data_IF_883432879770
#
_entry.id   IF_883432879770
#
_cell.length_a   1.000
_cell.length_b   1.000
_cell.length_c   1.000
_cell.angle_alpha   90.00
_cell.angle_beta   90.00
_cell.angle_gamma   90.00
#
_symmetry.space_group_name_H-M   'P 1'
#
loop_
_entity.id
_entity.type
_entity.pdbx_description
1 polymer ?
#
# COMPACT_ATOMS: atom_id res chain seq x y z
N UNK A 1 16.15 -40.41 -6.99
CA UNK A 1 15.30 -39.86 -6.55
C UNK A 1 15.22 -38.55 -6.55
N UNK A 2 15.00 -37.90 -8.01
CA UNK A 2 14.34 -36.72 -8.37
C UNK A 2 12.98 -36.44 -7.72
N UNK A 3 13.01 -35.65 -6.97
CA UNK A 3 11.88 -34.87 -6.22
C UNK A 3 11.56 -33.78 -6.63
N UNK A 4 10.30 -34.40 -7.57
CA UNK A 4 9.47 -33.32 -8.59
C UNK A 4 9.16 -32.62 -7.20
N UNK A 5 9.60 -31.06 -6.98
CA UNK A 5 8.56 -29.78 -6.03
C UNK A 5 7.69 -29.78 -7.32
N UNK A 6 6.71 -29.73 -7.08
CA UNK A 6 5.52 -29.19 -8.14
C UNK A 6 5.01 -28.14 -7.08
N UNK A 7 5.61 -26.94 -7.80
CA UNK A 7 5.17 -25.67 -7.43
C UNK A 7 3.18 -25.60 -6.82
N UNK A 8 3.15 -25.83 -5.94
CA UNK A 8 1.63 -25.54 -5.34
C UNK A 8 0.69 -24.85 -6.41
N UNK A 9 -0.62 -25.03 -6.62
CA UNK A 9 -1.21 -24.28 -7.39
C UNK A 9 -2.14 -23.37 -6.73
N UNK A 10 -1.80 -21.89 -7.17
CA UNK A 10 -3.28 -20.51 -6.75
C UNK A 10 -3.98 -20.94 -6.96
N UNK A 11 -4.76 -20.48 -5.80
CA UNK A 11 -6.59 -19.83 -5.85
C UNK A 11 -6.76 -19.13 -6.84
N UNK A 12 -7.85 -19.47 -8.42
CA UNK A 12 -8.31 -18.01 -8.74
C UNK A 12 -8.01 -16.83 -8.60
N UNK A 13 -8.60 -16.28 -7.08
CA UNK A 13 -8.41 -15.08 -6.52
C UNK A 13 -6.78 -14.05 -6.88
N UNK A 14 -5.54 -15.39 -5.87
CA UNK A 14 -4.52 -15.36 -5.51
C UNK A 14 -3.85 -15.08 -7.12
N UNK A 15 -3.49 -15.81 -8.08
CA UNK A 15 -3.66 -15.44 -9.25
C UNK A 15 -3.84 -14.22 -9.71
N UNK A 16 -5.16 -13.93 -9.74
CA UNK A 16 -5.58 -12.39 -10.49
C UNK A 16 -4.66 -11.36 -9.47
N UNK A 17 -4.55 -11.27 -8.18
CA UNK A 17 -4.17 -10.43 -7.51
C UNK A 17 -2.30 -10.93 -7.52
N UNK A 18 -1.48 -11.11 -7.70
CA UNK A 18 -0.11 -11.60 -8.28
C UNK A 18 -0.20 -11.10 -9.54
N UNK A 19 -0.85 -11.60 -10.48
CA UNK A 19 -0.80 -10.91 -12.16
C UNK A 19 -1.08 -9.60 -12.08
N UNK A 20 -1.79 -8.53 -11.36
CA UNK A 20 -2.04 -7.18 -11.15
C UNK A 20 -0.70 -6.69 -10.15
N UNK A 21 -0.30 -7.38 -9.28
CA UNK A 21 1.03 -6.95 -8.22
C UNK A 21 1.79 -6.54 -9.18
N UNK A 22 2.24 -7.21 -10.07
CA UNK A 22 3.18 -7.89 -11.32
C UNK A 22 3.36 -6.71 -12.07
N UNK A 23 1.94 -6.78 -12.49
CA UNK A 23 1.63 -5.73 -13.48
C UNK A 23 1.73 -4.18 -13.32
N UNK A 24 1.42 -4.03 -12.17
CA UNK A 24 1.35 -2.76 -11.24
C UNK A 24 3.55 -2.35 -10.76
N UNK A 25 4.28 -2.97 -11.07
CA UNK A 25 5.55 -3.24 -10.43
C UNK A 25 5.75 -3.60 -9.27
N UNK A 26 4.89 -4.26 -8.42
CA UNK A 26 5.07 -4.69 -7.23
C UNK A 26 5.50 -6.49 -7.28
N UNK A 27 6.61 -6.18 -7.26
CA UNK A 27 7.59 -7.93 -7.83
C UNK A 27 6.84 -9.28 -6.39
N UNK A 28 6.46 -10.06 -6.99
CA UNK A 28 5.91 -11.15 -6.09
C UNK A 28 6.67 -11.94 -7.03
N UNK A 29 7.28 -12.96 -5.49
CA UNK A 29 8.28 -14.41 -5.84
C UNK A 29 7.29 -15.69 -5.05
N UNK A 30 6.44 -16.46 -5.73
CA UNK A 30 6.03 -17.68 -4.27
C UNK A 30 7.39 -18.54 -4.32
N UNK A 31 7.20 -18.75 -2.97
CA UNK A 31 8.11 -19.63 -2.03
C UNK A 31 7.28 -20.79 -1.20
N UNK A 32 8.13 -22.07 -1.33
CA UNK A 32 7.28 -23.41 -0.41
C UNK A 32 7.02 -22.97 0.84
N UNK A 33 7.79 -22.63 1.30
CA UNK A 33 7.39 -21.75 2.90
C UNK A 33 7.60 -20.56 3.80
N UNK A 34 7.46 -20.21 4.36
CA UNK A 34 7.74 -18.58 5.33
C UNK A 34 7.92 -18.29 6.29
N UNK A 35 8.93 -18.00 6.81
CA UNK A 35 9.56 -17.85 8.32
C UNK A 35 8.93 -16.14 8.48
N UNK A 36 8.17 -16.20 9.43
CA UNK A 36 8.14 -14.74 9.97
C UNK A 36 6.67 -14.48 10.77
N UNK A 37 6.51 -12.84 10.59
CA UNK A 37 5.22 -12.51 11.47
C UNK A 37 3.88 -13.44 11.11
N UNK A 38 3.49 -13.37 9.74
CA UNK A 38 2.89 -13.92 8.58
C UNK A 38 3.11 -15.25 8.03
N UNK A 39 2.44 -16.35 7.83
CA UNK A 39 3.12 -17.95 7.60
C UNK A 39 2.90 -17.90 6.25
N UNK A 40 2.83 -16.93 5.59
CA UNK A 40 2.13 -16.88 3.89
C UNK A 40 2.43 -16.07 3.11
N UNK A 41 3.06 -14.59 3.57
CA UNK A 41 3.52 -13.57 2.86
C UNK A 41 4.53 -12.78 3.68
N UNK A 42 5.57 -12.06 3.12
CA UNK A 42 6.56 -11.33 3.48
C UNK A 42 7.32 -10.55 2.70
N UNK A 43 7.57 -9.05 3.04
CA UNK A 43 8.55 -8.30 2.01
C UNK A 43 9.55 -8.53 2.18
N UNK A 44 10.44 -8.69 1.22
CA UNK A 44 11.73 -8.85 0.94
C UNK A 44 12.70 -7.46 0.55
N UNK A 45 12.95 -6.58 0.91
CA UNK A 45 13.35 -5.34 0.13
C UNK A 45 12.63 -4.79 -0.95
N UNK A 46 11.24 -4.71 -0.66
CA UNK A 46 10.40 -3.70 -1.22
C UNK A 46 9.86 -4.79 -2.50
N UNK A 47 10.14 -6.15 -2.41
CA UNK A 47 9.30 -7.22 -3.07
C UNK A 47 8.55 -8.05 -2.41
N UNK A 48 7.68 -8.60 -2.83
CA UNK A 48 6.73 -9.75 -1.99
C UNK A 48 7.63 -11.29 -2.20
N UNK A 49 7.18 -12.22 -1.17
CA UNK A 49 7.31 -13.74 -1.54
C UNK A 49 5.88 -13.89 -0.42
N UNK A 50 5.77 -15.22 -1.10
CA UNK A 50 4.32 -15.40 -0.58
C UNK A 50 3.95 -16.98 -1.14
N UNK A 51 3.50 -17.61 0.13
CA UNK A 51 3.09 -19.09 -0.38
C UNK A 51 1.92 -19.39 -0.90
N UNK A 52 1.54 -20.40 -1.70
CA UNK A 52 0.03 -20.77 -2.44
C UNK A 52 -1.10 -20.77 -1.25
N UNK A 53 -0.79 -21.11 0.01
CA UNK A 53 -1.86 -20.86 1.04
C UNK A 53 -2.10 -19.83 1.66
N UNK A 54 -1.57 -18.41 0.84
CA UNK A 54 -1.62 -17.17 1.30
C UNK A 54 -2.54 -16.37 0.77
N UNK A 55 -3.85 -15.91 1.73
CA UNK A 55 -5.07 -15.22 1.67
C UNK A 55 -5.06 -13.95 0.35
N UNK A 56 -5.96 -13.25 -0.32
CA UNK A 56 -5.75 -12.30 -0.41
C UNK A 56 -5.61 -11.19 -0.17
N UNK A 57 -6.40 -11.07 1.29
CA UNK A 57 -6.12 -9.90 1.82
C UNK A 57 -4.82 -9.56 2.77
N UNK A 58 -4.37 -10.58 2.63
CA UNK A 58 -3.01 -10.57 3.38
C UNK A 58 -1.97 -10.61 2.39
N UNK A 59 -1.50 -10.54 1.31
CA UNK A 59 -0.71 -10.30 0.06
C UNK A 59 -1.29 -8.56 -0.09
N UNK A 60 -2.39 -8.58 -0.50
CA UNK A 60 -2.98 -6.50 -0.57
C UNK A 60 -2.50 -5.97 -0.02
N UNK A 61 -2.62 -6.24 1.83
CA UNK A 61 -1.70 -5.32 2.81
C UNK A 61 -0.73 -5.51 2.67
N UNK A 62 0.05 -6.30 2.40
CA UNK A 62 0.96 -5.96 2.25
C UNK A 62 1.96 -5.72 0.97
N UNK A 63 1.29 -5.86 -0.03
CA UNK A 63 1.36 -4.71 -1.17
C UNK A 63 1.02 -3.30 -1.15
N UNK A 64 0.16 -3.10 -0.19
CA UNK A 64 -0.25 -1.48 0.59
C UNK A 64 0.80 -0.92 0.95
N UNK A 65 1.42 -1.74 1.96
CA UNK A 65 2.73 -1.07 2.57
C UNK A 65 3.78 -0.70 1.50
N UNK A 66 3.89 -1.52 0.55
CA UNK A 66 5.29 -1.31 -0.36
C UNK A 66 4.12 -0.26 -1.22
N UNK A 67 2.92 0.22 -1.75
CA UNK A 67 2.38 0.90 -3.12
C UNK A 67 2.69 2.24 -2.68
N UNK A 68 2.61 2.41 -1.10
CA UNK A 68 1.96 3.93 -0.21
C UNK A 68 3.78 4.37 -0.11
N UNK A 69 4.87 3.27 -0.40
CA UNK A 69 6.07 4.21 -0.05
C UNK A 69 6.46 4.15 -1.75
N UNK A 70 7.18 6.08 -1.80
CA UNK A 70 7.84 6.30 -2.20
C UNK A 70 9.15 5.77 -2.79
N UNK A 71 8.95 5.48 -3.78
CA UNK A 71 9.79 4.34 -4.86
C UNK A 71 11.21 4.64 -5.11
N UNK A 72 11.68 5.11 -4.66
CA UNK A 72 13.13 5.58 -3.91
C UNK A 72 13.62 5.27 -2.79
N UNK A 73 12.50 4.40 -2.07
CA UNK A 73 12.22 3.85 -0.52
C UNK A 73 11.80 2.96 -0.25
N UNK A 74 11.53 2.25 -1.50
CA UNK A 74 10.71 0.66 -0.64
C UNK A 74 11.93 -0.59 -0.50
N UNK A 75 12.67 -0.03 -1.18
CA UNK A 75 14.28 -1.27 -0.55
C UNK A 75 14.32 -1.27 0.78
N UNK A 76 14.14 -0.17 1.54
CA UNK A 76 14.13 -0.60 2.73
C UNK A 76 13.27 -1.09 3.70
N UNK A 77 11.98 -1.73 2.81
CA UNK A 77 10.97 -2.04 3.31
C UNK A 77 11.93 -3.60 3.61
N UNK A 78 11.56 -4.54 4.57
CA UNK A 78 12.13 -5.71 4.71
C UNK A 78 11.26 -6.79 5.98
N UNK A 79 10.69 -7.24 5.86
CA UNK A 79 9.65 -7.63 6.83
C UNK A 79 9.19 -6.59 7.66
N UNK A 80 9.94 -6.50 9.10
CA UNK A 80 8.56 -5.66 9.66
C UNK A 80 8.72 -3.94 9.18
N UNK A 81 7.53 -3.19 8.68
CA UNK A 81 7.68 -1.85 8.22
C UNK A 81 8.62 -0.73 9.19
N UNK A 82 8.37 -0.87 10.16
CA UNK A 82 8.73 0.35 10.99
C UNK A 82 10.01 0.58 11.40
N UNK A 83 11.12 -0.55 10.89
CA UNK A 83 12.44 -0.02 10.60
C UNK A 83 12.30 1.23 9.22
N UNK A 84 12.04 0.91 8.61
CA UNK A 84 12.25 1.52 7.35
C UNK A 84 11.27 3.03 7.48
N UNK A 85 9.77 3.11 8.10
CA UNK A 85 9.00 4.30 8.19
C UNK A 85 9.66 4.86 8.87
N UNK A 86 10.48 4.83 10.01
CA UNK A 86 11.46 5.43 10.77
C UNK A 86 12.92 5.85 10.50
N UNK A 87 13.17 5.12 9.20
CA UNK A 87 14.40 5.59 8.68
C UNK A 87 14.06 6.83 7.58
N UNK A 88 12.90 6.64 6.54
CA UNK A 88 12.61 7.92 5.75
C UNK A 88 11.92 8.79 6.47
N UNK A 89 11.82 8.88 7.61
CA UNK A 89 11.26 10.35 8.57
C UNK A 89 12.75 10.77 8.68
N UNK A 90 13.62 9.66 9.27
CA UNK A 90 15.04 10.27 9.55
C UNK A 90 15.74 11.20 8.47
N UNK A 91 15.59 10.10 7.28
CA UNK A 91 16.06 11.14 6.24
C UNK A 91 15.56 12.34 6.19
N UNK A 92 14.35 12.28 5.76
CA UNK A 92 13.82 13.72 4.93
C UNK A 92 13.61 14.72 6.46
N UNK A 93 13.47 14.36 7.52
CA UNK A 93 14.27 15.42 8.27
C UNK A 93 15.44 16.18 8.34
N UNK A 94 16.45 14.82 8.17
CA UNK A 94 18.06 15.48 8.31
C UNK A 94 18.02 16.19 7.06
N UNK A 95 17.07 16.17 5.83
CA UNK A 95 17.21 16.71 4.39
C UNK A 95 16.35 17.95 4.74
N UNK A 96 15.95 18.36 5.59
CA UNK A 96 15.23 19.53 6.06
C UNK A 96 14.36 20.14 5.69
N UNK A 97 13.57 19.42 4.83
CA UNK A 97 11.82 19.53 3.66
C UNK A 97 10.86 19.98 4.80
N UNK A 98 10.36 21.09 4.19
CA UNK A 98 9.01 20.81 4.73
C UNK A 98 7.93 20.27 4.71
N UNK A 99 7.18 20.43 5.78
CA UNK A 99 6.44 19.18 6.18
C UNK A 99 5.21 19.07 4.79
N UNK A 100 4.65 20.55 4.47
CA UNK A 100 4.31 20.63 2.87
C UNK A 100 4.54 19.84 2.07
N UNK A 101 5.69 19.96 1.89
CA UNK A 101 6.54 18.96 0.87
C UNK A 101 6.32 17.70 -0.09
N UNK A 102 5.97 17.46 -1.46
CA UNK A 102 4.83 16.55 -1.68
C UNK A 102 6.13 14.91 -0.95
N UNK A 103 7.03 14.91 -1.38
CA UNK A 103 7.91 13.91 -0.65
C UNK A 103 7.45 13.74 1.25
N UNK A 104 7.71 14.83 1.82
CA UNK A 104 7.55 14.63 3.32
C UNK A 104 5.83 14.06 3.44
N UNK A 105 5.13 14.75 2.62
CA UNK A 105 3.36 14.73 2.88
C UNK A 105 3.48 13.00 2.51
N UNK A 106 4.06 12.27 1.69
CA UNK A 106 3.86 10.79 0.84
C UNK A 106 4.49 9.90 2.16
N UNK A 107 5.81 9.67 2.98
CA UNK A 107 6.55 9.56 3.71
C UNK A 107 5.76 9.63 5.41
N UNK A 108 4.61 10.24 5.37
CA UNK A 108 3.84 10.30 6.74
C UNK A 108 2.32 9.66 6.40
N UNK A 109 2.53 9.47 5.02
CA UNK A 109 0.93 9.00 4.71
C UNK A 109 1.17 7.15 3.97
N UNK A 110 1.96 6.57 4.88
CA UNK A 110 2.07 5.46 3.97
C UNK A 110 2.53 4.32 5.29
N UNK A 111 1.68 4.26 6.71
CA UNK A 111 1.02 3.72 7.68
C UNK A 111 -0.05 2.32 7.13
N UNK A 112 -0.01 1.31 8.54
CA UNK A 112 -1.04 0.79 8.12
C UNK A 112 -2.68 0.76 7.61
N UNK A 113 -3.11 2.41 7.83
CA UNK A 113 -4.38 2.87 7.38
C UNK A 113 -4.60 2.50 5.99
N UNK A 114 -3.28 3.24 5.86
CA UNK A 114 -3.18 3.76 4.02
C UNK A 114 -3.12 2.40 3.24
N UNK A 115 -2.25 1.28 3.96
CA UNK A 115 -1.98 0.02 3.26
C UNK A 115 -3.25 -0.76 3.22
N UNK A 116 -4.24 -0.71 4.39
CA UNK A 116 -5.32 -1.21 4.39
C UNK A 116 -6.45 -0.53 3.34
N UNK A 117 -6.60 0.74 3.28
CA UNK A 117 -7.43 1.64 2.15
C UNK A 117 -6.82 1.04 0.59
N UNK A 118 -5.07 1.10 0.45
CA UNK A 118 -4.69 0.57 -0.75
C UNK A 118 -5.34 -0.81 -1.43
N UNK A 119 -5.28 -2.06 -0.11
CA UNK A 119 -5.54 -3.08 -0.41
C UNK A 119 -6.80 -3.43 -1.02
N UNK A 120 -8.43 -2.53 -0.33
CA UNK A 120 -9.47 -2.53 -0.21
C UNK A 120 -9.48 -1.99 -1.59
N UNK A 121 -9.32 -0.58 -2.29
CA UNK A 121 -9.26 -0.31 -3.66
C UNK A 121 -8.89 -0.90 -4.61
N UNK A 122 -7.44 -1.59 -4.75
CA UNK A 122 -7.13 -2.72 -5.56
C UNK A 122 -7.79 -4.42 -5.61
N UNK A 123 -8.30 -4.22 -4.25
CA UNK A 123 -9.76 -5.72 -4.36
C UNK A 123 -10.81 -5.52 -4.94
N UNK A 124 -10.96 -4.09 -4.83
CA UNK A 124 -12.38 -3.72 -5.89
C UNK A 124 -12.23 -3.61 -7.24
N UNK A 125 -10.56 -2.97 -7.91
CA UNK A 125 -10.18 -2.94 -9.01
C UNK A 125 -9.90 -3.95 -9.71
N UNK A 126 -9.58 -5.60 -8.93
CA UNK A 126 -9.83 -6.68 -9.54
C UNK A 126 -11.18 -7.28 -9.41
N UNK A 127 -11.77 -6.89 -9.17
CA UNK A 127 -13.12 -7.46 -9.00
C UNK A 127 -13.20 -8.56 -7.64
N UNK A 128 -12.60 -9.00 -6.74
CA UNK A 128 -12.64 -9.73 -5.58
C UNK A 128 -14.15 -9.39 -4.53
N UNK A 129 -14.64 -10.60 -4.67
CA UNK A 129 -15.96 -10.57 -3.77
C UNK A 129 -15.41 -10.16 -2.31
N UNK A 130 -16.61 -9.16 -1.90
CA UNK A 130 -16.09 -8.53 -0.43
C UNK A 130 -16.02 -9.13 1.09
N UNK A 131 -16.28 -10.34 0.63
CA UNK A 131 -16.14 -11.30 1.80
C UNK A 131 -14.68 -11.86 2.15
N UNK A 132 -13.85 -11.65 1.15
CA UNK A 132 -12.27 -11.84 0.90
C UNK A 132 -11.47 -10.88 0.58
N UNK A 133 -11.75 -9.76 0.78
CA UNK A 133 -11.14 -8.05 0.99
C UNK A 133 -9.97 -7.73 1.79
N UNK A 134 -10.94 -7.92 2.75
CA UNK A 134 -10.23 -7.66 4.17
C UNK A 134 -10.89 -8.66 5.48
N UNK A 135 -10.11 -10.12 5.95
CA UNK A 135 -10.23 -11.04 6.53
C UNK A 135 -9.56 -10.29 8.23
N UNK A 136 -10.97 -10.74 8.94
CA UNK A 136 -11.00 -10.10 10.30
C UNK A 136 -9.46 -10.80 11.57
N UNK A 137 -8.83 -11.58 10.69
CA UNK A 137 -7.52 -11.45 11.62
C UNK A 137 -6.51 -10.69 11.95
N UNK A 138 -6.88 -9.77 10.48
CA UNK A 138 -5.49 -8.60 10.49
C UNK A 138 -5.94 -7.99 11.44
N UNK A 139 -7.06 -7.81 12.73
CA UNK A 139 -7.73 -6.34 13.22
C UNK A 139 -8.11 -6.72 14.62
N UNK A 140 -7.91 -8.08 15.11
CA UNK A 140 -8.03 -8.37 16.45
C UNK A 140 -9.93 -8.67 16.73
N UNK A 141 -10.48 -9.38 15.50
CA UNK A 141 -11.78 -9.27 15.18
C UNK A 141 -12.81 -7.78 14.94
N UNK A 142 -11.90 -6.97 14.73
CA UNK A 142 -12.44 -5.11 13.75
C UNK A 142 -12.34 -5.57 12.60
N UNK A 143 -12.76 -6.37 12.01
CA UNK A 143 -12.29 -6.50 10.60
C UNK A 143 -13.65 -5.82 9.42
N UNK A 144 -14.58 -6.50 10.08
CA UNK A 144 -16.05 -5.89 9.78
C UNK A 144 -16.20 -4.18 10.07
N UNK A 145 -15.69 -3.62 10.94
CA UNK A 145 -15.75 -2.54 11.58
C UNK A 145 -14.83 -1.55 10.62
N UNK A 146 -13.86 -2.32 9.87
CA UNK A 146 -13.16 -1.45 8.52
C UNK A 146 -13.47 -2.40 7.31
N UNK A 147 -13.95 -3.05 6.88
CA UNK A 147 -14.94 -3.14 5.89
C UNK A 147 -16.23 -2.20 5.50
N UNK A 148 -16.97 -2.12 6.93
CA UNK A 148 -17.68 -0.54 6.95
C UNK A 148 -17.31 0.18 6.75
N UNK A 149 -16.11 0.58 7.31
CA UNK A 149 -15.93 2.01 7.35
C UNK A 149 -15.06 2.41 5.64
N UNK A 150 -14.31 0.94 5.32
CA UNK A 150 -14.19 1.54 3.43
C UNK A 150 -15.25 1.36 2.52
N UNK A 151 -16.19 1.03 2.99
CA UNK A 151 -17.63 0.53 1.69
C UNK A 151 -17.88 2.01 1.91
N UNK A 152 -18.23 2.95 3.26
CA UNK A 152 -18.96 3.71 3.36
C UNK A 152 -17.98 5.13 2.72
N UNK A 153 -16.53 4.45 2.80
CA UNK A 153 -15.87 5.40 2.50
C UNK A 153 -15.55 6.53 3.19
N UNK A 154 -15.54 6.00 5.14
CA UNK A 154 -14.82 6.80 6.36
C UNK A 154 -13.78 6.07 6.94
N UNK A 155 -12.89 5.65 6.40
CA UNK A 155 -11.69 4.92 6.93
C UNK A 155 -10.82 5.48 6.69
N UNK A 156 -9.85 5.69 7.70
CA UNK A 156 -9.00 7.38 8.19
C UNK A 156 -8.08 6.63 7.06
N UNK A 157 -7.31 5.56 6.60
CA UNK A 157 -6.88 5.42 5.51
C UNK A 157 -6.85 6.09 4.34
N UNK A 158 -8.24 6.30 3.62
CA UNK A 158 -8.70 6.97 2.79
C UNK A 158 -7.98 8.38 2.67
N UNK A 159 -7.79 9.14 3.56
CA UNK A 159 -7.32 10.64 4.10
C UNK A 159 -6.07 10.59 3.86
N UNK A 160 -5.78 9.63 3.84
CA UNK A 160 -4.09 9.21 4.08
C UNK A 160 -3.44 9.57 2.09
N UNK A 161 -4.28 8.56 1.94
CA UNK A 161 -4.14 8.03 0.67
C UNK A 161 -4.68 9.38 -0.86
N UNK A 162 -5.27 10.27 -0.27
CA UNK A 162 -5.44 11.24 -0.87
C UNK A 162 -4.69 12.33 -0.42
N UNK A 163 -4.19 12.80 0.98
CA UNK A 163 -3.19 13.97 0.66
C UNK A 163 -1.59 13.13 0.59
N UNK A 164 -1.77 11.86 -0.18
CA UNK A 164 -0.51 10.97 -0.92
C UNK A 164 -0.78 11.38 -2.24
N UNK A 165 -1.96 11.60 -2.94
CA UNK A 165 -1.98 12.13 -3.58
C UNK A 165 -3.01 11.03 -4.63
N UNK A 166 -3.13 10.03 -4.25
CA UNK A 166 -3.63 8.90 -4.86
C UNK A 166 -5.18 8.96 -5.28
N UNK A 167 -5.96 9.87 -4.89
CA UNK A 167 -7.65 10.24 -4.76
C UNK A 167 -8.17 11.00 -4.15
N UNK A 168 -9.55 11.69 -4.15
CA UNK A 168 -10.12 12.16 -3.56
C UNK A 168 -11.60 11.84 -2.72
N UNK A 169 -11.70 12.38 -1.73
CA UNK A 169 -12.45 12.05 -1.30
C UNK A 169 -13.89 12.51 -1.14
N UNK A 170 -14.19 12.99 -2.04
CA UNK A 170 -15.41 13.86 -2.38
C UNK A 170 -15.90 14.66 -3.81
N UNK A 171 -16.70 13.81 -4.41
CA UNK A 171 -17.20 14.35 -6.11
C UNK A 171 -17.07 15.96 -6.42
N UNK A 172 -17.09 17.12 -5.16
CA UNK A 172 -16.41 18.64 -5.51
C UNK A 172 -14.89 18.12 -5.62
N UNK A 173 -14.03 18.03 -4.75
CA UNK A 173 -12.74 18.02 -5.42
C UNK A 173 -12.56 16.96 -6.14
N UNK A 174 -13.22 15.73 -6.42
CA UNK A 174 -12.97 14.97 -8.04
C UNK A 174 -13.09 16.00 -8.75
N UNK A 175 -14.15 17.20 -9.41
CA UNK A 175 -14.29 17.88 -9.92
C UNK A 175 -13.25 19.12 -10.18
N UNK A 176 -12.91 19.46 -9.28
CA UNK A 176 -12.16 20.87 -9.21
C UNK A 176 -10.32 20.44 -9.41
N UNK A 177 -10.06 19.13 -9.35
CA UNK A 177 -8.63 18.67 -8.87
C UNK A 177 -8.21 17.43 -10.33
N UNK A 178 -9.58 17.13 -10.84
CA UNK A 178 -9.41 15.60 -12.10
C UNK A 178 -9.00 14.86 -11.53
N UNK A 179 -8.67 14.52 -9.84
CA UNK A 179 -8.30 13.41 -9.60
C UNK A 179 -9.37 12.29 -9.53
N UNK A 180 -9.22 11.22 -9.60
CA UNK A 180 -10.57 10.11 -8.93
C UNK A 180 -11.13 9.76 -7.55
N UNK A 181 -12.21 10.03 -7.68
CA UNK A 181 -12.96 9.44 -6.64
C UNK A 181 -12.22 8.05 -5.67
N UNK A 182 -12.03 8.34 -4.65
CA UNK A 182 -11.98 6.39 -3.81
C UNK A 182 -12.81 5.68 -4.20
N UNK A 183 -13.29 4.57 -4.30
CA UNK A 183 -12.15 3.53 -3.97
C UNK A 183 -10.71 3.76 -5.37
N UNK A 184 -11.57 4.78 -6.40
CA UNK A 184 -10.62 4.62 -7.62
C UNK A 184 -9.43 5.41 -7.38
N UNK A 185 -8.10 5.11 -7.69
CA UNK A 185 -7.22 5.39 -7.38
C UNK A 185 -6.59 5.99 -8.74
N UNK A 186 -5.20 7.09 -8.84
CA UNK A 186 -4.56 7.80 -9.58
C UNK A 186 -3.61 7.23 -10.58
N UNK A 187 -2.88 6.47 -9.37
CA UNK A 187 -1.74 5.44 -9.76
C UNK A 187 -1.93 4.53 -8.94
N UNK A 188 -1.09 3.27 -8.98
CA UNK A 188 -1.42 2.39 -8.03
C UNK A 188 -0.06 2.34 -6.86
N UNK A 189 0.82 3.04 -7.78
CA UNK A 189 2.50 2.70 -6.78
C UNK A 189 2.95 4.17 -6.55
N UNK A 190 3.29 4.59 -5.44
CA UNK A 190 3.90 6.07 -5.32
C UNK A 190 5.18 6.17 -6.05
N UNK A 191 5.06 7.47 -7.04
CA UNK A 191 6.25 6.89 -7.76
C UNK A 191 8.03 8.11 -6.62
N UNK A 192 8.79 8.16 -7.46
CA UNK A 192 9.93 8.68 -7.18
C UNK A 192 9.27 10.32 -7.20
N UNK A 193 9.48 10.41 -5.85
CA UNK A 193 8.87 12.43 -5.80
C UNK A 193 10.31 12.74 -5.71
N UNK A 194 10.82 13.16 -6.58
CA UNK A 194 11.92 15.00 -6.27
C UNK A 194 11.55 15.78 -5.73
N UNK A 195 12.16 15.88 -4.78
CA UNK A 195 12.10 17.41 -3.96
C UNK A 195 12.14 18.31 -4.38
N UNK A 196 10.79 19.59 -4.34
CA UNK A 196 11.50 20.96 -5.29
C UNK A 196 12.49 21.52 -4.69
N UNK A 197 13.04 22.04 -6.09
CA UNK A 197 14.71 22.21 -5.34
C UNK A 197 13.98 24.10 -4.94
N UNK A 198 14.66 24.17 -3.86
CA UNK A 198 14.25 25.64 -3.17
C UNK A 198 13.37 26.93 -3.49
N UNK A 199 12.92 26.91 -2.17
CA UNK A 199 11.93 28.27 -2.29
C UNK A 199 10.51 28.54 -2.40
N UNK A 200 10.13 28.08 -1.88
CA UNK A 200 8.41 28.47 -1.32
C UNK A 200 9.24 29.18 0.13
N UNK A 201 9.72 30.58 0.08
CA UNK A 201 9.56 31.39 1.28
C UNK A 201 7.55 31.49 0.92
N UNK A 202 7.28 31.23 1.83
CA UNK A 202 5.88 31.34 3.19
C UNK A 202 5.85 33.01 2.89
N UNK A 203 5.17 33.68 2.53
CA UNK A 203 4.76 35.21 2.50
C UNK A 203 4.37 35.24 3.77
N UNK A 204 5.18 34.68 4.90
CA UNK A 204 4.09 35.64 5.85
C UNK A 204 4.45 37.42 5.78
N UNK A 205 3.49 37.70 4.92
CA UNK A 205 3.06 38.90 4.93
C UNK A 205 1.45 39.15 4.68
N UNK A 206 0.42 39.50 5.64
CA UNK A 206 0.47 40.65 5.99
C UNK A 206 0.04 40.24 7.84
#
# INVERSE_FOLDING_TARGET
MTSITTTPELSAWLRKTVDFLNGIGIVTRQVESIEGFLPCVRIVKGELEFTSQCEVSDILHEAGHIATVPAQFRSYLDGDVSPAQRKMLQEISDAGLDPDEPLYRAVIQCSDPEATAWGWAAAEHIGIPLEIRILDHHFSDAGADQRMGLELGYHFGIHGLSHAGFCVTSRSMAKHTGRPLYPNLAFWTQPVIQPQNGSVRWPMQA
#
